data_IF_519088531618
#
_entry.id   IF_519088531618
#
_cell.length_a   1.000
_cell.length_b   1.000
_cell.length_c   1.000
_cell.angle_alpha   90.00
_cell.angle_beta   90.00
_cell.angle_gamma   90.00
#
_symmetry.space_group_name_H-M   'P 1'
#
loop_
_entity.id
_entity.type
_entity.pdbx_description
1 polymer ?
#
# COMPACT_ATOMS: atom_id res chain seq x y z
N UNK A 1 -13.25 21.04 -6.53
CA UNK A 1 -12.41 20.62 -5.23
C UNK A 1 -11.04 19.55 -5.81
N UNK A 2 -10.30 19.86 -5.96
CA UNK A 2 -8.98 19.01 -5.67
C UNK A 2 -9.14 17.46 -4.98
N UNK A 3 -9.06 16.50 -6.21
CA UNK A 3 -9.41 15.36 -5.89
C UNK A 3 -7.87 14.09 -5.87
N UNK A 4 -7.87 13.81 -4.74
CA UNK A 4 -6.67 13.02 -4.10
C UNK A 4 -6.89 11.50 -4.55
N UNK A 5 -6.42 10.76 -5.24
CA UNK A 5 -6.23 9.39 -5.76
C UNK A 5 -6.15 8.65 -4.21
N UNK A 6 -7.41 7.70 -3.51
CA UNK A 6 -6.75 7.05 -2.83
C UNK A 6 -6.05 6.23 -2.52
N UNK A 7 -5.43 5.62 -3.26
CA UNK A 7 -4.02 4.68 -3.78
C UNK A 7 -2.81 5.32 -3.63
N UNK A 8 -3.07 6.24 -4.32
CA UNK A 8 -1.84 7.16 -4.55
C UNK A 8 -1.08 7.61 -3.03
N UNK A 9 -2.12 8.26 -1.97
CA UNK A 9 -2.29 8.91 -0.71
C UNK A 9 -1.74 7.31 0.27
N UNK A 10 -2.49 6.63 0.16
CA UNK A 10 -2.63 5.56 1.12
C UNK A 10 -0.77 4.47 0.80
N UNK A 11 -0.17 4.49 -0.64
CA UNK A 11 1.11 4.07 -0.90
C UNK A 11 2.17 4.87 0.00
N UNK A 12 1.60 6.33 -0.61
CA UNK A 12 2.77 6.84 0.06
C UNK A 12 2.71 7.91 1.83
N UNK A 13 1.35 6.95 2.37
CA UNK A 13 1.72 7.19 3.62
C UNK A 13 2.32 5.48 4.17
N UNK A 14 2.31 4.35 3.25
CA UNK A 14 3.46 3.60 4.30
C UNK A 14 4.53 3.56 5.24
N UNK A 15 4.51 3.16 6.12
CA UNK A 15 5.86 3.37 6.98
C UNK A 15 5.54 4.95 7.83
N UNK A 16 4.93 5.93 7.04
CA UNK A 16 4.90 7.16 7.58
C UNK A 16 4.17 7.52 9.25
N UNK A 17 3.18 5.95 9.41
CA UNK A 17 1.82 6.70 9.98
C UNK A 17 1.72 7.16 11.11
N UNK A 18 3.26 6.90 12.30
CA UNK A 18 3.27 7.72 13.11
C UNK A 18 3.34 8.71 13.53
N UNK A 19 3.94 9.21 12.73
CA UNK A 19 4.31 11.24 11.69
C UNK A 19 2.49 11.69 11.39
N UNK A 20 2.18 11.06 10.88
CA UNK A 20 0.92 11.75 9.82
C UNK A 20 -0.11 11.60 11.60
N UNK A 21 -0.08 10.66 11.82
CA UNK A 21 -1.50 10.36 13.07
C UNK A 21 -0.85 11.43 14.17
N UNK A 22 0.34 11.66 14.52
CA UNK A 22 0.21 12.54 15.40
C UNK A 22 0.11 14.08 14.82
N UNK A 23 0.71 14.23 13.41
CA UNK A 23 0.75 15.87 13.19
C UNK A 23 -1.15 16.01 12.81
N UNK A 24 -1.27 15.17 12.39
CA UNK A 24 -2.55 15.17 11.04
C UNK A 24 -4.30 15.01 12.31
N UNK A 25 -4.09 14.36 13.30
CA UNK A 25 -5.03 13.84 14.44
C UNK A 25 -4.36 13.97 15.87
N UNK A 26 -3.61 14.63 16.17
CA UNK A 26 -3.05 14.80 16.97
C UNK A 26 -2.92 14.05 18.10
N UNK A 27 -2.38 12.75 17.82
CA UNK A 27 -2.01 11.85 18.49
C UNK A 27 -0.86 11.71 19.06
N UNK A 28 -0.38 12.03 20.19
CA UNK A 28 1.06 11.53 20.79
C UNK A 28 1.50 10.20 20.54
N UNK A 29 2.78 10.59 20.74
CA UNK A 29 3.72 8.95 20.19
C UNK A 29 3.58 8.44 21.49
N UNK A 30 3.16 8.47 22.41
CA UNK A 30 3.22 7.35 23.38
C UNK A 30 1.80 6.33 22.94
N UNK A 31 0.95 6.76 22.27
CA UNK A 31 -0.28 6.26 21.98
C UNK A 31 -0.08 5.92 20.51
N UNK A 32 0.92 5.95 19.40
CA UNK A 32 1.32 5.65 18.42
C UNK A 32 2.65 4.19 18.96
N UNK A 33 2.64 3.65 19.40
CA UNK A 33 3.00 2.08 20.01
C UNK A 33 2.19 1.08 20.21
N UNK A 34 2.25 0.12 19.99
CA UNK A 34 1.71 -1.41 20.66
C UNK A 34 1.63 -1.35 21.68
N UNK A 35 1.61 -0.47 22.71
CA UNK A 35 1.72 -0.95 24.48
C UNK A 35 -0.04 -0.27 24.83
N UNK A 36 -0.62 -1.06 25.44
CA UNK A 36 -1.93 -1.34 26.04
C UNK A 36 -1.52 0.40 26.69
N UNK A 37 -2.59 1.37 26.20
CA UNK A 37 -3.10 2.63 26.95
C UNK A 37 -4.34 2.96 27.44
N UNK A 38 -4.69 3.99 27.60
CA UNK A 38 -6.09 4.50 27.59
C UNK A 38 -6.42 4.97 26.36
N UNK A 39 -7.93 4.79 26.37
CA UNK A 39 -8.86 5.52 25.07
C UNK A 39 -8.56 6.54 24.75
N UNK A 40 -8.38 7.60 24.25
CA UNK A 40 -8.96 8.90 24.15
C UNK A 40 -10.22 8.98 23.47
N UNK A 41 -10.84 8.26 23.09
CA UNK A 41 -12.54 7.85 22.49
C UNK A 41 -13.08 8.17 24.25
N UNK A 42 -13.21 6.54 24.67
CA UNK A 42 -13.85 6.37 25.52
C UNK A 42 -13.39 6.18 27.00
N UNK A 43 -11.87 6.77 27.24
CA UNK A 43 -11.14 6.26 28.83
C UNK A 43 -10.34 4.57 28.89
N UNK A 44 -10.40 4.56 29.88
CA UNK A 44 -10.26 3.22 30.47
C UNK A 44 -9.10 3.40 30.62
N UNK A 45 -7.62 2.54 31.08
CA UNK A 45 -6.24 2.47 31.24
C UNK A 45 -5.66 1.40 30.64
N UNK A 46 -6.34 0.65 29.64
CA UNK A 46 -5.46 -0.41 29.00
C UNK A 46 -6.27 -0.60 27.67
N UNK A 47 -7.10 -0.46 27.24
CA UNK A 47 -8.17 -0.66 26.12
C UNK A 47 -7.17 -0.14 24.74
N UNK A 48 -6.28 0.89 24.26
CA UNK A 48 -5.98 1.53 23.38
C UNK A 48 -5.00 0.67 23.03
N UNK A 49 -4.42 0.29 21.51
CA UNK A 49 -3.01 -0.16 20.90
C UNK A 49 -2.93 0.54 19.69
N UNK A 50 -1.96 1.14 19.26
CA UNK A 50 -1.76 1.11 17.78
C UNK A 50 -1.01 0.18 17.00
N UNK A 51 -1.43 -0.76 16.76
CA UNK A 51 -1.20 -1.89 15.32
C UNK A 51 0.02 -1.62 14.41
N UNK A 52 -0.14 -0.67 13.99
CA UNK A 52 0.60 -0.11 12.60
C UNK A 52 0.14 -1.38 11.67
N UNK A 53 -1.14 -2.01 11.47
CA UNK A 53 -1.37 -3.05 10.55
C UNK A 53 -0.86 -3.19 9.24
N UNK A 54 0.38 -3.89 8.97
CA UNK A 54 1.21 -4.67 8.01
C UNK A 54 1.53 -2.93 7.80
N UNK A 55 1.80 -1.87 7.99
CA UNK A 55 2.83 -0.59 8.04
C UNK A 55 1.42 0.72 7.10
N UNK A 56 0.33 0.15 7.31
CA UNK A 56 -0.94 0.83 6.69
C UNK A 56 -1.50 1.57 8.24
N UNK A 57 -1.09 1.95 9.12
CA UNK A 57 -1.55 2.53 10.14
C UNK A 57 -2.49 1.57 10.95
N UNK A 58 -3.45 1.80 11.70
CA UNK A 58 -4.66 1.44 12.49
C UNK A 58 -4.23 0.75 13.28
N UNK A 59 -4.99 1.03 14.75
CA UNK A 59 -5.43 1.23 15.74
C UNK A 59 -6.87 0.04 16.25
N UNK A 60 -6.50 -0.40 17.58
CA UNK A 60 -7.63 -1.12 17.93
C UNK A 60 -7.66 -0.49 19.43
N UNK A 61 -9.24 -0.46 20.09
CA UNK A 61 -9.58 -0.17 21.22
C UNK A 61 -10.73 -1.42 21.43
N UNK A 62 -10.49 -2.42 22.58
CA UNK A 62 -11.23 -3.77 23.25
C UNK A 62 -12.78 -3.34 23.13
N UNK A 63 -13.28 -1.80 23.64
CA UNK A 63 -14.43 -1.48 23.43
C UNK A 63 -15.00 -0.94 22.21
N UNK A 64 -13.94 0.20 21.57
CA UNK A 64 -14.63 1.08 20.49
C UNK A 64 -14.35 0.40 19.25
N UNK A 65 -13.53 -0.72 19.10
CA UNK A 65 -13.48 -1.66 18.33
C UNK A 65 -12.62 -1.54 17.52
N UNK A 66 -12.26 -2.31 16.05
CA UNK A 66 -10.96 -1.79 15.40
C UNK A 66 -10.69 -0.76 14.67
N UNK A 67 -9.84 0.44 14.17
CA UNK A 67 -9.88 0.87 13.35
C UNK A 67 -9.06 0.51 12.30
N UNK A 68 -9.32 -0.19 11.20
CA UNK A 68 -8.37 -1.26 10.02
C UNK A 68 -7.17 -0.30 9.50
N UNK A 69 -7.05 0.71 9.15
CA UNK A 69 -5.76 1.35 8.77
C UNK A 69 -5.88 2.64 9.53
N UNK A 70 -4.75 3.85 8.95
CA UNK A 70 -4.55 4.72 9.43
C UNK A 70 -5.38 6.02 8.96
N UNK A 71 -6.16 5.82 8.05
CA UNK A 71 -6.98 6.82 7.75
C UNK A 71 -8.62 6.95 8.53
N UNK A 72 -9.02 5.50 9.14
CA UNK A 72 -9.91 5.19 9.98
C UNK A 72 -9.40 5.63 11.37
N UNK A 73 -7.87 5.29 11.89
CA UNK A 73 -7.37 6.29 12.83
C UNK A 73 -7.75 7.93 12.98
N UNK A 74 -7.23 8.36 11.66
CA UNK A 74 -7.94 9.64 11.73
C UNK A 74 -9.90 10.63 11.79
N UNK A 75 -10.07 9.44 11.11
CA UNK A 75 -11.79 9.53 11.02
C UNK A 75 -12.08 9.57 12.25
N UNK A 76 -11.74 8.78 12.95
CA UNK A 76 -12.45 8.89 14.35
C UNK A 76 -11.58 8.97 15.87
N UNK A 77 -11.08 9.35 15.55
CA UNK A 77 -9.80 10.55 16.61
C UNK A 77 -10.40 11.80 16.06
N UNK A 78 -10.51 12.16 14.93
CA UNK A 78 -11.00 13.83 14.55
C UNK A 78 -12.65 14.25 14.49
N UNK A 79 -13.08 12.93 14.24
CA UNK A 79 -14.83 13.36 13.61
C UNK A 79 -14.78 13.75 12.04
N UNK A 80 -13.57 13.78 11.44
CA UNK A 80 -13.67 14.31 9.66
C UNK A 80 -14.46 13.26 9.04
N UNK A 81 -14.97 13.73 8.00
CA UNK A 81 -15.20 12.56 7.15
C UNK A 81 -13.93 11.43 6.08
N UNK A 82 -14.00 11.04 5.37
CA UNK A 82 -13.45 10.35 4.67
C UNK A 82 -12.60 11.35 3.58
N UNK A 83 -13.00 11.73 2.86
CA UNK A 83 -12.60 12.66 2.12
C UNK A 83 -11.36 13.81 2.51
N UNK A 84 -12.03 14.37 3.93
CA UNK A 84 -11.53 15.27 4.75
C UNK A 84 -9.96 14.63 5.60
N UNK A 85 -10.21 13.21 5.66
CA UNK A 85 -8.93 12.47 6.10
C UNK A 85 -8.13 12.47 4.92
N UNK A 86 -8.62 12.11 3.69
CA UNK A 86 -7.35 11.69 2.52
C UNK A 86 -6.60 12.78 2.38
N UNK A 87 -7.35 14.09 2.44
CA UNK A 87 -6.86 15.16 1.82
C UNK A 87 -5.56 15.75 2.90
N UNK A 88 -6.06 15.61 4.43
CA UNK A 88 -4.72 15.84 5.44
C UNK A 88 -3.57 15.19 5.14
N UNK A 89 -4.05 13.57 4.83
CA UNK A 89 -2.58 12.90 4.64
C UNK A 89 -2.28 12.88 3.49
N UNK A 90 -2.66 13.82 2.12
CA UNK A 90 -2.17 13.79 0.57
C UNK A 90 -1.65 14.90 1.43
N UNK A 91 -2.01 16.03 1.88
CA UNK A 91 -1.31 17.22 2.25
C UNK A 91 0.27 17.33 2.88
N UNK A 92 0.12 16.71 4.39
CA UNK A 92 1.16 16.38 5.00
C UNK A 92 2.23 15.54 4.22
N UNK A 93 1.59 14.57 3.61
CA UNK A 93 3.05 13.81 2.28
C UNK A 93 3.26 14.54 1.43
N UNK A 94 2.76 15.71 0.94
CA UNK A 94 3.44 16.93 -0.44
C UNK A 94 2.32 15.73 -1.54
N UNK A 95 1.73 14.97 -1.35
CA UNK A 95 0.78 14.35 -2.77
C UNK A 95 0.20 15.28 -3.75
N UNK A 96 0.81 15.29 -4.53
CA UNK A 96 -0.18 16.25 -5.45
C UNK A 96 -1.66 15.57 -6.11
N UNK A 97 -2.56 16.99 -6.28
CA UNK A 97 -3.88 16.88 -6.43
C UNK A 97 -3.86 15.78 -7.83
N UNK A 98 -4.84 14.98 -8.42
CA UNK A 98 -5.05 15.01 -9.59
C UNK A 98 -5.69 15.86 -10.28
N UNK A 99 -4.83 16.02 -11.48
CA UNK A 99 -5.48 17.24 -12.34
C UNK A 99 -6.20 16.18 -13.78
N UNK A 100 -5.93 14.72 -13.66
CA UNK A 100 -7.04 14.01 -14.76
C UNK A 100 -8.24 14.11 -14.35
N UNK A 101 -8.46 14.83 -15.85
CA UNK A 101 -9.99 14.57 -16.23
C UNK A 101 -9.99 13.26 -16.90
N UNK A 102 -10.62 12.50 -16.63
CA UNK A 102 -11.43 11.04 -16.68
C UNK A 102 -11.82 10.72 -17.77
N UNK A 103 -10.99 10.71 -18.97
CA UNK A 103 -11.65 10.47 -20.04
C UNK A 103 -11.58 9.06 -19.95
N UNK A 104 -12.96 8.39 -19.98
CA UNK A 104 -13.42 7.20 -19.88
C UNK A 104 -11.98 6.35 -20.70
N UNK A 105 -11.15 5.46 -20.08
CA UNK A 105 -10.44 4.73 -20.85
C UNK A 105 -11.11 3.79 -21.54
N UNK A 106 -10.88 3.94 -22.67
CA UNK A 106 -11.56 3.45 -23.78
C UNK A 106 -11.41 2.07 -23.60
N UNK A 107 -12.38 1.28 -24.36
CA UNK A 107 -12.76 0.09 -24.50
C UNK A 107 -12.06 -1.06 -24.84
N UNK A 108 -10.08 -0.49 -25.55
CA UNK A 108 -9.39 -1.27 -25.90
C UNK A 108 -8.22 -1.39 -25.60
N UNK A 109 -7.97 -0.94 -24.25
CA UNK A 109 -6.35 -1.27 -23.49
C UNK A 109 -6.72 -2.90 -23.15
N UNK A 110 -7.12 -3.63 -24.05
CA UNK A 110 -7.01 -4.87 -23.59
C UNK A 110 -5.44 -5.54 -24.03
N UNK A 111 -5.02 -6.68 -22.39
CA UNK A 111 -4.21 -7.18 -22.29
C UNK A 111 -2.87 -6.80 -22.82
N UNK A 112 -2.04 -6.21 -22.38
CA UNK A 112 -0.77 -5.97 -22.09
C UNK A 112 0.08 -6.37 -21.38
N UNK A 113 0.49 -7.51 -20.44
CA UNK A 113 1.30 -7.56 -19.67
C UNK A 113 2.10 -6.64 -19.35
N UNK A 114 2.84 -6.15 -20.56
CA UNK A 114 4.36 -5.01 -20.23
C UNK A 114 3.92 -3.82 -20.09
N UNK A 115 2.90 -3.44 -20.54
CA UNK A 115 2.20 -1.73 -20.15
C UNK A 115 2.24 -1.53 -19.19
N UNK A 116 2.16 -2.23 -18.42
CA UNK A 116 1.70 -2.34 -16.77
C UNK A 116 2.09 -2.08 -16.10
N UNK A 117 3.82 -2.34 -16.22
CA UNK A 117 5.10 -2.46 -15.14
C UNK A 117 5.57 -0.84 -15.43
N UNK A 118 5.99 -0.41 -14.66
CA UNK A 118 7.17 0.97 -14.77
C UNK A 118 8.28 0.67 -13.69
N UNK A 119 9.38 0.31 -14.15
CA UNK A 119 10.49 -0.09 -13.48
C UNK A 119 10.49 1.49 -12.58
N UNK A 120 10.98 1.11 -11.24
CA UNK A 120 11.90 2.36 -10.46
C UNK A 120 12.54 2.33 -10.27
N UNK A 121 13.62 3.03 -10.15
CA UNK A 121 14.98 3.48 -9.26
C UNK A 121 14.91 2.18 -8.17
N UNK A 122 16.64 1.26 -7.91
CA UNK A 122 16.24 0.28 -7.16
C UNK A 122 16.12 0.85 -5.54
N UNK A 123 15.49 0.46 -4.74
CA UNK A 123 15.26 0.71 -3.33
C UNK A 123 15.65 -0.30 -2.37
N UNK A 124 16.18 -0.17 -1.76
CA UNK A 124 17.10 -1.68 -1.00
C UNK A 124 16.06 -1.49 0.58
N UNK A 125 15.96 -0.19 0.81
CA UNK A 125 14.73 -0.95 2.05
C UNK A 125 13.19 -1.21 1.74
N UNK A 126 12.54 -0.67 1.06
CA UNK A 126 11.67 -1.18 0.20
C UNK A 126 11.81 -2.77 -0.09
N UNK A 127 12.83 -3.45 -1.26
CA UNK A 127 12.96 -5.05 -0.86
C UNK A 127 13.41 -5.59 0.57
N UNK A 128 14.34 -4.42 1.58
CA UNK A 128 14.22 -5.17 2.62
C UNK A 128 13.07 -5.78 3.75
N UNK A 129 12.49 -4.58 3.69
CA UNK A 129 10.81 -4.81 4.06
C UNK A 129 10.15 -5.79 3.85
N UNK A 130 10.01 -6.30 2.02
CA UNK A 130 9.35 -7.04 1.70
C UNK A 130 9.97 -8.12 2.22
N UNK A 131 10.96 -8.55 2.17
CA UNK A 131 11.63 -10.11 2.28
C UNK A 131 11.95 -10.04 4.11
N UNK A 132 11.70 -9.09 5.40
CA UNK A 132 10.93 -9.41 6.22
C UNK A 132 10.05 -9.89 6.60
N UNK A 133 9.21 -9.50 5.41
CA UNK A 133 8.07 -10.00 5.94
C UNK A 133 7.77 -11.52 5.12
N UNK A 134 8.80 -11.79 3.86
CA UNK A 134 8.07 -13.29 3.75
C UNK A 134 9.60 -13.90 4.55
N UNK A 135 10.26 -13.63 5.08
CA UNK A 135 11.36 -14.00 6.19
C UNK A 135 12.20 -14.69 5.20
N UNK A 136 12.88 -13.68 4.41
CA UNK A 136 13.83 -14.07 2.92
C UNK A 136 15.30 -13.51 3.76
N UNK A 137 16.40 -14.03 2.90
CA UNK A 137 17.54 -13.00 2.97
C UNK A 137 17.72 -11.85 1.71
N UNK A 138 17.95 -10.68 2.46
CA UNK A 138 18.14 -9.36 1.22
C UNK A 138 19.11 -10.17 0.44
N UNK A 139 20.18 -10.57 0.61
CA UNK A 139 21.31 -11.16 0.27
C UNK A 139 21.29 -12.16 -1.04
N UNK A 140 20.50 -13.48 -0.50
CA UNK A 140 19.77 -14.42 -1.28
C UNK A 140 18.74 -13.63 -2.46
N UNK A 141 18.11 -12.86 -2.15
CA UNK A 141 17.45 -12.07 -3.18
C UNK A 141 17.80 -11.44 -4.00
N UNK A 142 18.92 -10.63 -3.88
CA UNK A 142 19.51 -9.58 -4.69
C UNK A 142 20.30 -10.51 -5.75
N UNK A 143 20.41 -11.72 -5.73
CA UNK A 143 21.16 -12.66 -6.25
C UNK A 143 20.20 -13.33 -7.47
N UNK A 144 18.55 -13.30 -7.17
CA UNK A 144 17.70 -13.25 -7.62
C UNK A 144 17.58 -11.83 -9.10
N UNK A 145 18.03 -10.51 -9.08
CA UNK A 145 17.63 -9.78 -9.37
C UNK A 145 16.27 -9.31 -9.48
N UNK A 146 15.33 -8.93 -8.23
CA UNK A 146 14.13 -8.29 -8.26
C UNK A 146 14.49 -7.13 -9.05
N UNK A 147 13.03 -6.36 -9.56
CA UNK A 147 13.02 -4.93 -10.00
C UNK A 147 12.18 -4.87 -9.12
N UNK A 148 12.13 -3.77 -8.85
CA UNK A 148 10.98 -2.56 -8.11
C UNK A 148 10.27 -1.88 -9.20
N UNK A 149 8.98 -1.82 -9.04
CA UNK A 149 8.27 -1.27 -10.24
C UNK A 149 6.58 -1.01 -9.62
N UNK A 150 6.23 -0.10 -10.45
CA UNK A 150 4.83 0.19 -10.26
C UNK A 150 3.54 -0.44 -11.46
N UNK A 151 2.94 -1.09 -10.97
CA UNK A 151 1.69 -2.47 -11.48
C UNK A 151 0.64 -1.54 -11.67
N UNK A 152 0.24 -1.34 -13.11
CA UNK A 152 -0.96 -0.19 -12.77
C UNK A 152 -1.06 1.18 -12.40
N UNK A 153 0.42 1.85 -12.38
CA UNK A 153 0.53 2.79 -11.96
C UNK A 153 0.32 3.18 -10.74
N UNK A 154 -0.03 2.12 -9.70
CA UNK A 154 -0.62 2.14 -8.15
C UNK A 154 0.06 1.24 -7.31
N UNK A 155 0.46 0.33 -7.83
CA UNK A 155 0.99 -0.72 -6.59
C UNK A 155 2.13 -0.81 -6.68
N UNK A 156 2.89 -0.61 -5.57
CA UNK A 156 4.50 -0.93 -5.91
C UNK A 156 4.89 -2.55 -5.55
N UNK A 157 5.63 -2.42 -6.33
CA UNK A 157 5.55 -4.42 -6.40
C UNK A 157 7.11 -4.71 -6.58
N UNK A 158 7.73 -5.69 -6.11
CA UNK A 158 8.74 -6.67 -6.13
C UNK A 158 8.44 -7.36 -7.49
N UNK A 159 9.32 -7.24 -8.71
CA UNK A 159 9.23 -8.29 -9.97
C UNK A 159 10.32 -8.60 -9.72
N UNK A 160 10.06 -10.09 -9.79
CA UNK A 160 10.60 -11.23 -9.54
C UNK A 160 10.80 -11.46 -10.85
N UNK A 161 12.35 -11.68 -12.00
CA UNK A 161 12.21 -12.21 -13.35
C UNK A 161 12.15 -13.24 -13.37
N UNK A 162 11.08 -14.11 -14.21
CA UNK A 162 11.15 -15.26 -15.05
C UNK A 162 12.58 -15.52 -16.01
N UNK A 163 12.97 -16.39 -16.14
CA UNK A 163 13.71 -16.38 -17.31
C UNK A 163 13.62 -17.73 -17.80
N UNK A 164 13.55 -18.61 -19.09
CA UNK A 164 14.31 -18.98 -19.66
C UNK A 164 15.33 -20.07 -19.23
N UNK A 165 15.82 -21.69 -19.81
CA UNK A 165 16.92 -22.04 -19.62
C UNK A 165 18.49 -21.50 -20.17
N UNK A 166 17.79 -20.82 -21.26
CA UNK A 166 19.13 -19.77 -21.66
C UNK A 166 19.39 -18.47 -20.71
N UNK A 167 18.41 -18.42 -20.17
CA UNK A 167 18.38 -16.90 -19.13
C UNK A 167 17.62 -15.80 -19.54
N UNK A 168 17.44 -16.09 -20.84
CA UNK A 168 16.35 -14.02 -21.17
C UNK A 168 15.40 -14.17 -20.24
N UNK A 169 14.53 -13.37 -20.01
CA UNK A 169 13.72 -12.75 -19.58
C UNK A 169 12.66 -13.24 -20.20
N UNK A 170 11.41 -13.93 -19.55
CA UNK A 170 10.54 -14.83 -20.06
C UNK A 170 9.11 -13.69 -19.71
N UNK A 171 9.46 -13.39 -18.90
CA UNK A 171 7.77 -12.64 -17.49
C UNK A 171 8.51 -11.91 -16.41
N UNK A 172 7.88 -12.00 -15.35
CA UNK A 172 7.38 -11.70 -14.05
C UNK A 172 6.83 -12.45 -13.20
N UNK A 173 7.28 -12.64 -11.98
CA UNK A 173 6.37 -12.58 -10.78
C UNK A 173 6.19 -11.56 -10.14
N UNK A 174 5.06 -11.11 -9.92
CA UNK A 174 4.86 -10.13 -9.02
C UNK A 174 4.38 -10.14 -7.71
N UNK A 175 5.20 -9.57 -6.55
CA UNK A 175 4.36 -9.40 -5.31
C UNK A 175 4.57 -7.95 -4.84
N UNK A 176 3.24 -7.89 -4.08
CA UNK A 176 3.19 -6.05 -3.89
C UNK A 176 3.75 -5.86 -2.53
N UNK A 177 4.64 -4.94 -2.83
CA UNK A 177 5.46 -4.61 -1.77
C UNK A 177 5.66 -4.65 -0.68
N UNK A 178 4.67 -4.23 0.51
CA UNK A 178 4.25 -3.77 1.56
C UNK A 178 3.29 -4.87 2.11
N UNK A 179 2.82 -6.21 1.58
CA UNK A 179 2.15 -7.28 2.32
C UNK A 179 0.79 -6.96 1.68
N UNK A 180 0.49 -6.22 0.82
CA UNK A 180 -0.90 -6.07 -0.15
C UNK A 180 -1.06 -7.46 -0.99
N UNK A 181 -2.41 -7.36 -1.97
CA UNK A 181 -2.78 -7.83 -3.29
C UNK A 181 -2.44 -7.49 -4.30
N UNK A 182 -2.50 -7.53 -5.25
CA UNK A 182 -3.04 -7.30 -6.81
C UNK A 182 -4.16 -7.48 -6.97
N UNK A 183 -4.50 -7.15 -8.36
CA UNK A 183 -6.16 -7.18 -8.90
C UNK A 183 -5.82 -8.32 -9.85
N UNK A 184 -6.99 -8.69 -10.01
CA UNK A 184 -7.15 -9.71 -11.23
C UNK A 184 -8.77 -9.44 -11.51
N UNK A 185 -8.80 -8.87 -13.15
CA UNK A 185 -10.16 -8.48 -13.68
C UNK A 185 -10.01 -10.23 -14.44
N UNK A 186 -11.22 -9.83 -14.27
CA UNK A 186 -12.42 -11.04 -15.06
C UNK A 186 -12.93 -10.14 -15.76
N UNK A 187 -12.95 -10.66 -17.16
CA UNK A 187 -13.28 -9.77 -18.23
C UNK A 187 -14.95 -10.37 -18.60
N UNK A 188 -15.23 -11.65 -18.07
CA UNK A 188 -16.10 -12.53 -18.10
C UNK A 188 -16.92 -12.47 -16.80
N UNK A 189 -16.73 -12.51 -15.88
CA UNK A 189 -17.97 -12.16 -14.87
C UNK A 189 -17.21 -10.60 -13.88
N UNK A 190 -16.65 -9.59 -15.09
CA UNK A 190 -16.35 -8.53 -14.39
C UNK A 190 -16.16 -8.39 -13.21
N UNK A 191 -15.60 -9.22 -12.46
CA UNK A 191 -14.95 -9.07 -10.55
C UNK A 191 -13.95 -9.06 -11.07
N UNK A 192 -13.45 -8.54 -9.59
CA UNK A 192 -11.79 -8.10 -9.73
C UNK A 192 -11.69 -9.52 -8.69
N UNK A 193 -10.73 -10.26 -8.39
CA UNK A 193 -9.97 -11.29 -7.71
C UNK A 193 -9.03 -10.50 -7.53
N UNK A 194 -8.42 -10.87 -5.87
CA UNK A 194 -7.25 -10.24 -5.52
C UNK A 194 -6.31 -11.40 -4.98
N UNK A 195 -5.46 -11.40 -5.90
CA UNK A 195 -4.13 -12.26 -5.84
C UNK A 195 -2.88 -11.73 -4.65
N UNK A 196 -2.27 -12.72 -4.09
CA UNK A 196 -0.83 -12.61 -3.18
C UNK A 196 0.34 -12.13 -4.27
N UNK A 197 -0.03 -12.93 -5.19
CA UNK A 197 1.49 -13.37 -6.60
C UNK A 197 0.42 -12.86 -7.68
N UNK A 198 1.06 -12.43 -8.58
CA UNK A 198 0.48 -12.40 -10.02
C UNK A 198 1.84 -12.47 -11.21
N UNK A 199 1.80 -13.41 -11.61
CA UNK A 199 2.26 -14.11 -12.94
C UNK A 199 2.32 -13.70 -14.24
N UNK A 200 3.34 -12.69 -14.96
CA UNK A 200 3.25 -12.14 -16.31
C UNK A 200 3.96 -12.93 -16.97
N UNK A 201 3.63 -13.67 -18.27
CA UNK A 201 4.40 -13.76 -19.11
C UNK A 201 4.67 -13.18 -20.38
N UNK A 202 5.98 -13.21 -20.81
CA UNK A 202 6.42 -12.93 -22.40
C UNK A 202 5.62 -13.65 -23.55
N UNK A 203 4.46 -12.80 -24.44
CA UNK A 203 4.48 -13.99 -25.07
C UNK A 203 5.29 -14.29 -26.07
N UNK A 204 5.32 -15.48 -25.92
CA UNK A 204 6.63 -15.88 -27.97
C UNK A 204 6.15 -15.01 -28.80
#
# INVERSE_FOLDING_TARGET
>A
MSRYELDDVKSAAVGYWPAILNRVAGIDDDYLSNRHGPCRKCGGTDRWRFTNLNNHGGAICNQCGKMGDGLAVIMEMTGCGFAEAIKQVAEFLGVKPSTTNRKSLSKDTKLDPFRNIELQPDNEQTLSFWCWQKRLSLEAIKKAKPRIAKYRKRHTVIAMPLTSDSGEPIGWTMYEAFGGKLPLYDPKTKETEWLKVKTLKLKD
#
